data_IF_554536935835
#
_entry.id   IF_554536935835
#
_cell.length_a   1.000
_cell.length_b   1.000
_cell.length_c   1.000
_cell.angle_alpha   90.00
_cell.angle_beta   90.00
_cell.angle_gamma   90.00
#
_symmetry.space_group_name_H-M   'P 1'
#
loop_
_entity.id
_entity.type
_entity.pdbx_description
1 polymer ?
#
# COMPACT_ATOMS: atom_id res chain seq x y z
N UNK A 1 -25.57 45.08 17.37
CA UNK A 1 -24.55 44.36 16.19
C UNK A 1 -24.51 45.75 15.60
N UNK A 2 -22.80 46.01 15.91
CA UNK A 2 -22.28 47.24 15.08
C UNK A 2 -22.43 47.51 13.13
N UNK A 3 -22.00 48.82 13.18
CA UNK A 3 -22.44 48.55 11.08
C UNK A 3 -21.34 47.95 10.85
N UNK A 4 -20.51 47.41 10.75
CA UNK A 4 -19.05 46.44 10.64
C UNK A 4 -19.03 45.06 10.71
N UNK A 5 -19.84 44.45 11.95
CA UNK A 5 -20.16 43.27 12.41
C UNK A 5 -21.47 43.12 11.23
N UNK A 6 -22.41 44.18 10.82
CA UNK A 6 -23.56 43.91 9.82
C UNK A 6 -23.34 43.19 8.53
N UNK A 7 -21.95 44.09 7.84
CA UNK A 7 -21.40 43.96 6.79
C UNK A 7 -20.53 42.99 6.89
N UNK A 8 -20.13 42.41 7.83
CA UNK A 8 -19.32 41.18 7.70
C UNK A 8 -20.31 40.13 7.34
N UNK A 9 -21.08 39.96 8.67
CA UNK A 9 -22.81 38.93 8.72
C UNK A 9 -23.31 38.66 6.92
N UNK A 10 -23.65 40.15 6.40
CA UNK A 10 -24.12 40.06 4.82
C UNK A 10 -22.81 39.72 4.09
N UNK A 11 -22.17 40.11 4.02
CA UNK A 11 -20.78 38.90 3.38
C UNK A 11 -20.85 37.80 3.05
N UNK A 12 -20.48 37.41 4.33
CA UNK A 12 -20.49 35.69 4.82
C UNK A 12 -22.10 34.69 4.67
N UNK A 13 -23.00 35.35 4.38
CA UNK A 13 -24.19 35.20 3.81
C UNK A 13 -24.35 34.95 2.24
N UNK A 14 -23.69 36.25 1.55
CA UNK A 14 -23.74 35.39 0.30
C UNK A 14 -22.38 34.47 -0.14
N UNK A 15 -21.59 34.72 0.66
CA UNK A 15 -20.05 34.15 0.07
C UNK A 15 -20.42 32.64 0.58
N UNK A 16 -20.98 32.23 1.66
CA UNK A 16 -21.52 31.26 2.31
C UNK A 16 -22.50 30.57 1.08
N UNK A 17 -23.32 30.97 0.85
CA UNK A 17 -24.61 30.35 -0.05
C UNK A 17 -24.15 30.11 -1.37
N UNK A 18 -23.09 30.83 -1.74
CA UNK A 18 -22.45 30.82 -3.08
C UNK A 18 -21.54 29.50 -2.73
N UNK A 19 -21.02 29.18 -2.60
CA UNK A 19 -20.15 28.14 -1.68
C UNK A 19 -20.91 26.78 -1.36
N UNK A 20 -21.89 27.20 -0.82
CA UNK A 20 -22.79 25.63 -0.66
C UNK A 20 -23.57 25.35 -1.80
N UNK A 21 -24.11 26.13 -2.76
CA UNK A 21 -24.67 26.10 -3.80
C UNK A 21 -23.56 24.75 -4.56
N UNK A 22 -22.18 25.84 -4.79
CA UNK A 22 -21.40 25.26 -6.12
C UNK A 22 -21.22 23.57 -5.52
N UNK A 23 -20.43 23.78 -4.06
CA UNK A 23 -20.20 21.93 -3.75
C UNK A 23 -21.59 21.09 -3.63
N UNK A 24 -22.44 21.45 -3.73
CA UNK A 24 -23.81 20.69 -3.68
C UNK A 24 -24.27 20.55 -5.44
N UNK A 25 -23.74 21.59 -6.27
CA UNK A 25 -23.79 21.32 -7.49
C UNK A 25 -22.65 20.04 -8.34
N UNK A 26 -21.68 20.37 -7.48
CA UNK A 26 -20.79 20.06 -8.17
C UNK A 26 -20.65 18.38 -7.56
N UNK A 27 -20.86 17.93 -6.22
CA UNK A 27 -21.35 16.59 -5.34
C UNK A 27 -22.48 16.08 -6.67
N UNK A 28 -23.22 16.53 -6.79
CA UNK A 28 -24.57 16.47 -7.31
C UNK A 28 -24.22 15.85 -9.46
N UNK A 29 -23.37 16.37 -9.60
CA UNK A 29 -22.84 16.65 -11.12
C UNK A 29 -21.51 15.46 -11.11
N UNK A 30 -20.73 15.48 -10.36
CA UNK A 30 -19.41 14.85 -11.00
C UNK A 30 -19.17 14.08 -9.90
N UNK A 31 -19.95 14.20 -8.63
CA UNK A 31 -19.01 12.45 -7.72
C UNK A 31 -20.09 11.38 -8.14
N UNK A 32 -19.54 10.22 -8.42
CA UNK A 32 -20.43 8.91 -8.70
C UNK A 32 -21.17 8.48 -7.39
N UNK A 33 -22.16 8.37 -7.96
CA UNK A 33 -23.64 7.78 -7.03
C UNK A 33 -23.28 6.22 -6.31
N UNK A 34 -22.43 5.85 -6.44
CA UNK A 34 -21.89 4.95 -6.14
C UNK A 34 -21.71 4.75 -4.53
N UNK A 35 -21.78 6.07 -3.59
CA UNK A 35 -21.96 5.89 -2.40
C UNK A 35 -23.01 7.22 -2.28
N UNK A 36 -24.15 6.76 -2.03
CA UNK A 36 -25.36 7.43 -1.95
C UNK A 36 -25.48 8.43 -0.91
N UNK A 37 -25.22 7.91 0.26
CA UNK A 37 -25.30 8.09 1.52
C UNK A 37 -24.13 9.18 1.88
N UNK A 38 -23.40 9.01 1.35
CA UNK A 38 -22.02 10.36 1.44
C UNK A 38 -22.22 11.40 0.78
N UNK A 39 -22.74 11.30 -0.68
CA UNK A 39 -23.49 12.68 -1.93
C UNK A 39 -24.27 13.22 -0.89
N UNK A 40 -25.26 12.16 -0.28
CA UNK A 40 -26.49 13.09 0.13
C UNK A 40 -25.97 13.95 1.46
N UNK A 41 -24.92 13.09 2.25
CA UNK A 41 -24.17 14.06 3.44
C UNK A 41 -24.08 15.41 3.02
N UNK A 42 -23.16 15.06 2.16
CA UNK A 42 -21.92 16.25 1.30
C UNK A 42 -23.01 17.50 0.44
N UNK A 43 -24.10 16.98 -0.23
CA UNK A 43 -25.30 17.82 -0.77
C UNK A 43 -26.26 18.40 0.30
N UNK A 44 -26.52 18.20 2.03
CA UNK A 44 -27.05 18.14 2.88
C UNK A 44 -26.07 19.43 3.66
N UNK A 45 -24.78 18.77 3.72
CA UNK A 45 -23.56 20.16 4.13
C UNK A 45 -23.85 21.44 3.52
N UNK A 46 -23.68 21.13 1.69
CA UNK A 46 -23.76 22.29 1.06
C UNK A 46 -24.96 22.93 0.95
N UNK A 47 -26.21 22.34 1.47
CA UNK A 47 -27.54 23.35 1.55
C UNK A 47 -27.70 23.92 3.37
N UNK A 48 -26.97 23.31 3.91
CA UNK A 48 -26.92 24.31 5.19
C UNK A 48 -26.31 25.33 5.12
N UNK A 49 -25.66 26.03 4.18
CA UNK A 49 -24.75 27.00 3.71
C UNK A 49 -25.95 28.28 3.44
N UNK A 50 -26.30 27.92 2.40
CA UNK A 50 -27.79 28.79 2.43
C UNK A 50 -28.86 28.74 3.13
N UNK A 51 -29.46 28.06 4.19
CA UNK A 51 -29.96 28.18 5.15
C UNK A 51 -29.68 29.10 6.38
N UNK A 52 -28.06 28.67 6.52
CA UNK A 52 -26.89 29.45 7.64
C UNK A 52 -27.14 31.26 7.05
N UNK A 53 -27.02 31.20 5.74
CA UNK A 53 -26.61 32.75 4.92
C UNK A 53 -27.95 33.17 5.59
N UNK A 54 -29.18 32.71 4.52
CA UNK A 54 -30.32 33.42 5.28
C UNK A 54 -30.42 34.04 6.58
N UNK A 55 -29.99 33.08 7.51
CA UNK A 55 -30.22 33.58 9.01
C UNK A 55 -28.90 34.81 8.65
N UNK A 56 -28.09 34.51 8.28
CA UNK A 56 -26.76 35.68 8.64
C UNK A 56 -27.29 37.42 8.36
N UNK A 57 -27.91 37.13 6.89
CA UNK A 57 -28.57 38.42 5.96
C UNK A 57 -29.77 38.92 7.21
N UNK A 58 -30.53 38.67 7.90
CA UNK A 58 -31.02 38.94 8.81
C UNK A 58 -30.50 39.06 10.49
N UNK A 59 -29.24 39.19 10.32
CA UNK A 59 -28.92 39.40 11.27
C UNK A 59 -29.28 38.24 13.03
N UNK A 60 -30.05 37.14 12.70
CA UNK A 60 -30.34 36.28 13.85
C UNK A 60 -29.01 35.29 14.45
N UNK A 61 -29.36 35.11 15.90
CA UNK A 61 -28.21 34.54 16.29
C UNK A 61 -28.50 32.94 15.75
N UNK A 62 -29.71 32.44 15.18
CA UNK A 62 -29.95 30.69 15.06
C UNK A 62 -28.91 30.85 13.29
N UNK A 63 -28.88 32.02 12.71
CA UNK A 63 -27.98 31.84 11.53
C UNK A 63 -26.83 31.93 11.62
N UNK A 64 -26.27 32.60 12.68
CA UNK A 64 -24.52 32.81 13.38
C UNK A 64 -24.41 31.09 14.07
N UNK A 65 -24.97 30.75 14.39
CA UNK A 65 -24.94 29.42 14.79
C UNK A 65 -24.59 28.09 14.08
N UNK A 66 -25.72 28.31 12.97
CA UNK A 66 -25.51 27.16 11.79
C UNK A 66 -24.12 27.66 11.05
N UNK A 67 -23.87 28.94 10.53
CA UNK A 67 -22.97 29.43 10.18
C UNK A 67 -21.59 29.14 10.79
N UNK A 68 -21.54 29.22 11.95
CA UNK A 68 -20.00 28.46 13.30
C UNK A 68 -20.08 27.09 12.78
N UNK A 69 -21.15 26.47 13.31
CA UNK A 69 -21.63 25.09 12.80
C UNK A 69 -20.97 24.45 11.76
N UNK A 70 -22.03 25.19 10.56
CA UNK A 70 -21.23 24.70 9.08
C UNK A 70 -19.88 24.70 8.95
N UNK A 71 -19.00 25.65 9.37
CA UNK A 71 -17.92 26.14 9.15
C UNK A 71 -16.51 25.32 10.18
N UNK A 72 -17.15 24.85 11.06
CA UNK A 72 -16.44 23.98 12.20
C UNK A 72 -16.58 22.40 11.66
N UNK A 73 -18.07 21.78 11.01
CA UNK A 73 -17.99 20.86 10.30
C UNK A 73 -17.47 20.50 9.08
N UNK A 74 -16.87 21.97 8.34
CA UNK A 74 -16.27 21.67 7.31
C UNK A 74 -14.63 21.47 7.55
N UNK A 75 -14.13 22.28 8.47
CA UNK A 75 -12.86 21.94 8.78
C UNK A 75 -12.57 20.95 9.65
N UNK A 76 -13.52 20.15 10.24
CA UNK A 76 -13.39 18.72 10.68
C UNK A 76 -13.58 17.91 9.55
N UNK A 77 -14.06 17.67 8.65
CA UNK A 77 -14.04 17.05 7.24
C UNK A 77 -12.80 17.01 6.79
N UNK A 78 -12.61 18.43 6.33
CA UNK A 78 -10.95 18.32 5.44
C UNK A 78 -10.41 17.94 6.28
N UNK A 79 -9.99 18.04 7.94
CA UNK A 79 -9.05 17.46 8.65
C UNK A 79 -8.98 15.96 8.78
N UNK A 80 -10.04 15.82 8.85
CA UNK A 80 -10.56 14.37 8.22
C UNK A 80 -9.98 13.72 6.98
N UNK A 81 -10.33 13.85 5.97
CA UNK A 81 -9.85 13.80 4.88
C UNK A 81 -8.37 13.68 4.88
N UNK A 82 -7.78 14.73 5.63
CA UNK A 82 -6.35 15.24 5.45
C UNK A 82 -5.44 14.01 6.43
N UNK A 83 -6.18 13.98 7.53
CA UNK A 83 -5.65 12.67 8.28
C UNK A 83 -6.02 11.21 7.33
N UNK A 84 -6.68 10.75 6.98
CA UNK A 84 -6.79 9.95 5.83
C UNK A 84 -5.88 9.92 5.01
N UNK A 85 -5.55 11.01 4.47
CA UNK A 85 -4.68 11.18 3.19
C UNK A 85 -3.70 10.75 4.09
N UNK A 86 -2.39 11.40 5.10
CA UNK A 86 -1.51 11.20 5.31
C UNK A 86 -1.01 10.02 6.11
N UNK A 87 -2.39 9.30 6.57
CA UNK A 87 -2.47 8.17 7.06
C UNK A 87 -2.09 6.92 6.07
N UNK A 88 -2.85 7.29 4.51
CA UNK A 88 -2.87 6.33 3.86
C UNK A 88 -1.21 6.93 2.73
N UNK A 89 -1.03 7.74 2.49
CA UNK A 89 0.38 7.80 2.45
C UNK A 89 1.62 7.51 3.04
N UNK A 90 1.18 7.33 5.05
CA UNK A 90 2.65 7.00 5.35
C UNK A 90 2.36 5.53 5.63
N UNK A 91 1.13 4.57 5.46
CA UNK A 91 1.18 3.45 5.23
C UNK A 91 1.42 3.18 3.81
N UNK A 92 1.54 3.38 2.79
CA UNK A 92 1.63 2.81 1.65
C UNK A 92 2.78 2.87 1.69
N UNK A 93 3.88 4.49 2.12
CA UNK A 93 5.36 4.77 1.87
C UNK A 93 5.50 3.69 3.05
N UNK A 94 5.51 3.22 4.00
CA UNK A 94 6.19 1.77 4.79
C UNK A 94 5.83 0.85 4.30
N UNK A 95 4.94 0.72 3.19
CA UNK A 95 4.94 -0.90 2.56
C UNK A 95 5.66 -0.88 0.80
N UNK A 96 5.70 0.35 0.56
CA UNK A 96 6.24 0.61 -1.06
C UNK A 96 7.75 0.88 -0.71
N UNK A 97 8.14 1.84 0.28
CA UNK A 97 9.12 2.54 0.37
C UNK A 97 9.01 3.39 -0.94
N UNK A 98 10.38 3.91 -2.17
CA UNK A 98 10.43 5.00 -2.40
C UNK A 98 9.17 5.06 -3.59
N UNK A 99 8.71 4.10 -4.18
CA UNK A 99 7.53 3.90 -4.67
C UNK A 99 6.29 4.20 -4.41
N UNK A 100 5.98 4.46 -3.13
CA UNK A 100 5.19 4.62 -2.11
C UNK A 100 5.06 6.23 -1.61
N UNK A 101 6.27 6.93 -1.90
CA UNK A 101 6.73 8.43 -2.13
C UNK A 101 6.37 9.37 -3.24
N UNK A 102 6.99 8.35 -4.21
CA UNK A 102 6.25 8.93 -5.82
C UNK A 102 4.83 9.26 -6.27
N UNK A 103 4.26 7.76 -5.61
CA UNK A 103 2.58 7.81 -6.25
C UNK A 103 2.00 8.66 -4.98
N UNK A 104 2.38 8.65 -4.09
CA UNK A 104 1.50 9.80 -2.81
C UNK A 104 1.90 10.89 -2.71
N UNK A 105 3.19 11.45 -3.41
CA UNK A 105 3.17 13.42 -3.73
C UNK A 105 2.09 13.48 -4.90
N UNK A 106 1.89 12.87 -5.47
CA UNK A 106 1.13 12.99 -7.04
C UNK A 106 -0.72 13.01 -6.49
N UNK A 107 -0.72 12.26 -5.48
CA UNK A 107 -1.87 12.24 -4.45
C UNK A 107 -2.22 13.57 -3.82
N UNK A 108 -1.16 13.56 -2.97
CA UNK A 108 -1.02 14.76 -2.07
C UNK A 108 -1.22 15.91 -2.92
N UNK A 109 -0.75 16.16 -4.03
CA UNK A 109 -1.17 17.90 -4.73
C UNK A 109 -2.51 17.74 -5.40
N UNK A 110 -2.77 16.45 -5.95
CA UNK A 110 -4.17 16.67 -6.29
C UNK A 110 -5.29 16.56 -4.82
N UNK A 111 -4.83 16.26 -3.80
CA UNK A 111 -5.57 16.60 -2.54
C UNK A 111 -5.98 17.85 -1.77
N UNK A 112 -4.16 18.70 -2.47
CA UNK A 112 -4.37 19.64 -1.71
C UNK A 112 -5.32 20.82 -2.79
N UNK A 113 -5.70 20.84 -3.87
CA UNK A 113 -6.81 21.47 -4.52
C UNK A 113 -8.08 21.33 -3.41
N UNK A 114 -8.09 19.95 -3.64
CA UNK A 114 -9.55 19.76 -2.88
C UNK A 114 -9.66 20.58 -1.69
N UNK A 115 -8.67 20.19 -0.77
CA UNK A 115 -8.45 20.33 0.22
C UNK A 115 -8.48 22.30 0.80
N UNK A 116 -8.11 23.07 -0.47
CA UNK A 116 -8.28 24.77 -0.57
C UNK A 116 -9.64 24.89 -0.70
N UNK A 117 -10.48 24.24 -1.69
CA UNK A 117 -11.70 24.65 -1.84
C UNK A 117 -12.73 24.11 -0.58
N UNK A 118 -12.42 22.91 -0.21
CA UNK A 118 -13.02 22.51 1.10
C UNK A 118 -12.88 23.31 2.73
N UNK A 119 -11.90 23.75 2.31
CA UNK A 119 -11.27 23.94 3.72
C UNK A 119 -11.05 25.47 4.11
N UNK A 120 -10.65 26.79 2.87
CA UNK A 120 -10.21 27.93 2.77
C UNK A 120 -11.55 28.59 3.51
N UNK A 121 -12.80 28.38 2.55
CA UNK A 121 -14.04 29.30 2.70
C UNK A 121 -14.48 28.69 4.23
N UNK A 122 -14.19 27.89 5.14
CA UNK A 122 -14.83 27.43 6.29
C UNK A 122 -14.06 27.99 7.54
N UNK A 123 -12.54 27.95 7.17
CA UNK A 123 -11.45 28.88 7.63
C UNK A 123 -12.20 30.27 7.58
N UNK A 124 -11.98 30.94 6.48
CA UNK A 124 -12.14 32.59 6.73
C UNK A 124 -13.51 32.26 7.25
N UNK A 125 -14.83 32.14 6.88
CA UNK A 125 -16.10 32.28 7.60
C UNK A 125 -15.74 32.06 9.16
N UNK A 126 -15.23 31.24 9.69
CA UNK A 126 -14.83 30.58 10.96
C UNK A 126 -14.48 31.94 11.52
N UNK A 127 -13.09 32.23 10.87
CA UNK A 127 -12.51 33.18 11.73
C UNK A 127 -13.72 34.64 11.45
N UNK A 128 -13.80 34.95 10.50
CA UNK A 128 -15.04 36.50 10.42
C UNK A 128 -15.90 36.23 11.57
N UNK A 129 -16.92 35.11 11.94
CA UNK A 129 -17.68 34.82 12.30
C UNK A 129 -17.60 34.92 14.19
N UNK A 130 -16.29 34.58 14.21
CA UNK A 130 -15.90 34.24 15.73
C UNK A 130 -14.95 35.51 15.92
N UNK A 131 -14.99 36.38 15.82
CA UNK A 131 -14.43 37.64 16.22
C UNK A 131 -15.11 38.07 17.08
N UNK A 132 -14.52 38.77 17.87
CA UNK A 132 -14.48 39.64 19.08
C UNK A 132 -15.92 40.49 19.37
N UNK A 133 -16.04 41.26 18.09
CA UNK A 133 -17.10 42.53 18.07
C UNK A 133 -18.49 41.23 17.69
N UNK A 134 -18.41 40.40 16.82
CA UNK A 134 -19.57 39.25 16.48
C UNK A 134 -19.89 38.72 17.18
N UNK A 135 -18.97 38.08 17.83
CA UNK A 135 -19.08 36.46 19.35
C UNK A 135 -19.88 37.05 20.41
N UNK A 136 -19.42 38.48 21.21
CA UNK A 136 -20.07 39.67 21.63
C UNK A 136 -21.17 39.66 21.53
N UNK A 137 -22.08 40.17 20.71
CA UNK A 137 -22.92 40.67 19.55
C UNK A 137 -23.82 39.16 19.84
N UNK A 138 -23.25 38.48 19.47
CA UNK A 138 -24.36 37.08 19.51
C UNK A 138 -23.87 35.71 20.74
N UNK A 139 -23.44 36.27 21.62
CA UNK A 139 -23.47 35.57 22.89
C UNK A 139 -22.56 34.47 23.31
N UNK A 140 -21.11 34.22 22.58
CA UNK A 140 -21.11 32.92 22.39
C UNK A 140 -19.93 32.15 23.52
N UNK A 141 -19.94 30.92 24.06
CA UNK A 141 -18.89 30.74 25.11
C UNK A 141 -17.66 30.46 24.90
N UNK A 142 -16.69 30.54 25.89
CA UNK A 142 -15.19 29.52 25.55
C UNK A 142 -14.82 28.62 25.06
N UNK A 143 -15.49 27.73 24.85
CA UNK A 143 -15.19 26.22 24.38
C UNK A 143 -14.68 26.39 23.46
N UNK A 144 -14.90 26.94 22.34
CA UNK A 144 -14.39 26.56 20.97
C UNK A 144 -13.07 26.50 20.42
N UNK A 145 -12.03 26.54 21.50
CA UNK A 145 -10.78 26.94 21.12
C UNK A 145 -10.17 25.33 21.73
N UNK A 146 -10.66 25.16 22.89
CA UNK A 146 -10.21 23.39 23.45
C UNK A 146 -10.83 22.32 21.62
N UNK A 147 -11.74 22.45 21.49
CA UNK A 147 -12.34 21.67 19.96
C UNK A 147 -11.67 21.89 18.96
N UNK A 148 -10.79 23.61 18.26
CA UNK A 148 -10.20 23.63 17.34
C UNK A 148 -8.44 22.84 17.60
N UNK A 149 -8.58 22.83 18.83
CA UNK A 149 -6.97 22.28 19.35
C UNK A 149 -7.24 21.20 19.26
N UNK A 150 -8.02 20.48 19.88
CA UNK A 150 -8.38 18.83 19.62
C UNK A 150 -8.37 18.34 18.69
N UNK A 151 -9.41 18.77 17.31
CA UNK A 151 -9.27 18.67 15.58
C UNK A 151 -8.02 18.34 14.99
N UNK A 152 -6.98 19.80 15.23
CA UNK A 152 -5.82 19.97 15.03
C UNK A 152 -4.66 18.97 15.13
N UNK A 153 -4.63 17.72 16.22
CA UNK A 153 -4.19 16.47 16.28
C UNK A 153 -4.50 15.46 15.75
N UNK A 154 -5.59 15.39 15.16
CA UNK A 154 -5.84 14.22 14.61
C UNK A 154 -5.24 13.58 13.52
N UNK A 155 -4.70 14.41 12.15
CA UNK A 155 -3.64 13.98 11.43
C UNK A 155 -2.54 13.70 12.11
N UNK A 156 -2.09 14.06 12.73
CA UNK A 156 -0.69 13.40 13.75
C UNK A 156 -0.85 12.53 14.16
N UNK A 157 -1.87 11.81 15.07
CA UNK A 157 -1.94 10.49 15.51
C UNK A 157 -2.65 9.79 14.16
N UNK A 158 -3.22 9.61 13.11
CA UNK A 158 -3.02 9.29 11.93
C UNK A 158 -1.85 9.14 11.30
N UNK A 159 -1.02 9.68 11.11
CA UNK A 159 0.18 10.13 10.55
C UNK A 159 1.10 8.93 11.34
N UNK A 160 1.20 8.93 12.64
CA UNK A 160 2.25 8.00 13.96
C UNK A 160 1.16 6.86 13.41
N UNK A 161 -0.37 6.41 13.84
CA UNK A 161 -0.63 5.09 13.49
C UNK A 161 -0.04 4.35 12.02
N UNK A 162 -0.58 5.00 10.93
CA UNK A 162 -0.33 4.48 9.55
C UNK A 162 1.49 4.18 9.45
N UNK A 163 2.22 5.10 10.07
CA UNK A 163 3.72 5.05 10.18
C UNK A 163 3.93 3.44 10.92
N UNK A 164 3.20 3.45 12.30
CA UNK A 164 3.43 2.47 12.92
C UNK A 164 2.92 1.06 12.24
N UNK A 165 1.74 1.04 11.95
CA UNK A 165 1.13 0.02 11.06
C UNK A 165 2.06 -0.59 9.75
N UNK A 166 2.64 0.52 9.14
CA UNK A 166 3.11 0.42 7.57
C UNK A 166 4.89 0.07 7.73
N UNK A 167 5.43 0.03 9.45
CA UNK A 167 6.79 -0.67 9.95
C UNK A 167 6.73 -2.45 10.28
N UNK A 168 7.87 -2.56 9.58
CA UNK A 168 7.81 -4.29 9.60
C UNK A 168 9.53 -4.26 9.74
N UNK A 169 9.61 -4.73 11.06
CA UNK A 169 10.77 -4.80 11.99
C UNK A 169 11.30 -6.17 11.15
N UNK A 170 12.23 -6.12 11.00
CA UNK A 170 13.20 -7.00 9.74
C UNK A 170 14.56 -7.69 10.78
N UNK A 171 14.77 -8.71 10.90
CA UNK A 171 15.98 -9.40 11.31
C UNK A 171 16.89 -9.33 10.45
N UNK A 172 18.38 -9.58 10.28
CA UNK A 172 19.42 -9.68 9.58
C UNK A 172 19.12 -10.76 8.70
N UNK A 173 19.50 -10.63 7.46
CA UNK A 173 19.30 -11.45 6.13
C UNK A 173 21.07 -12.42 6.86
N UNK A 174 21.09 -13.79 6.18
CA UNK A 174 21.57 -14.60 6.25
C UNK A 174 22.61 -14.15 5.40
N UNK A 175 24.34 -15.12 5.90
CA UNK A 175 25.35 -14.43 4.91
C UNK A 175 25.02 -15.70 3.89
N UNK A 176 26.30 -15.43 2.73
CA UNK A 176 26.35 -16.56 1.64
C UNK A 176 26.87 -17.83 2.13
N UNK A 177 27.55 -17.55 3.19
CA UNK A 177 27.92 -19.32 3.88
C UNK A 177 27.10 -19.73 4.30
N UNK A 178 26.43 -19.58 5.13
CA UNK A 178 24.56 -19.33 5.70
C UNK A 178 23.87 -20.20 5.24
N UNK A 179 23.53 -18.86 3.66
CA UNK A 179 22.35 -19.56 2.82
C UNK A 179 22.54 -21.10 2.56
N UNK A 180 24.12 -21.26 1.95
CA UNK A 180 24.31 -22.19 0.67
C UNK A 180 24.96 -23.07 2.02
N UNK A 181 25.15 -23.39 2.93
CA UNK A 181 24.96 -24.19 3.96
C UNK A 181 23.74 -24.97 3.98
N UNK A 182 22.60 -24.23 4.60
CA UNK A 182 21.06 -24.23 4.69
C UNK A 182 20.70 -24.89 3.20
N UNK A 183 21.08 -24.56 1.94
CA UNK A 183 20.63 -25.31 1.00
C UNK A 183 21.13 -26.68 0.82
N UNK A 184 22.55 -26.94 1.03
CA UNK A 184 23.49 -27.81 0.81
C UNK A 184 23.01 -28.91 2.03
N UNK A 185 22.38 -28.62 3.31
CA UNK A 185 21.70 -29.60 3.67
C UNK A 185 20.69 -30.24 3.57
N UNK A 186 19.95 -29.40 2.95
CA UNK A 186 18.33 -29.70 2.29
C UNK A 186 18.37 -30.46 1.26
N UNK A 187 19.30 -30.59 0.27
CA UNK A 187 19.89 -31.48 -0.70
C UNK A 187 20.70 -32.33 -0.46
N UNK A 188 21.46 -32.40 1.06
CA UNK A 188 22.02 -33.78 1.32
C UNK A 188 20.60 -34.75 1.99
N UNK A 189 19.98 -34.01 2.42
CA UNK A 189 18.40 -34.59 3.45
C UNK A 189 17.71 -35.70 2.03
N UNK A 190 17.36 -34.62 1.05
CA UNK A 190 16.55 -35.29 -0.35
C UNK A 190 17.49 -36.11 -0.58
N UNK A 191 18.60 -36.24 -1.00
CA UNK A 191 19.28 -37.37 -2.12
C UNK A 191 19.77 -38.43 -0.81
N UNK A 192 19.35 -38.44 0.29
CA UNK A 192 19.62 -39.09 1.31
C UNK A 192 21.06 -39.77 1.73
N UNK A 193 21.88 -38.39 1.50
CA UNK A 193 23.32 -38.62 1.78
C UNK A 193 24.22 -38.39 2.70
N UNK A 194 24.84 -38.03 3.25
CA UNK A 194 26.02 -37.59 4.46
C UNK A 194 25.40 -35.82 4.38
N UNK A 195 24.84 -35.48 5.91
CA UNK A 195 24.68 -34.49 5.67
C UNK A 195 25.92 -33.70 6.38
N UNK A 196 25.35 -32.30 5.79
CA UNK A 196 27.15 -31.22 6.47
C UNK A 196 26.19 -30.85 8.23
N UNK A 197 27.75 -30.38 8.58
CA UNK A 197 27.04 -29.99 10.31
C UNK A 197 26.70 -28.83 10.27
N UNK A 198 25.31 -28.26 11.20
CA UNK A 198 25.04 -26.94 11.07
C UNK A 198 25.24 -26.29 12.16
N UNK A 199 26.57 -26.21 12.34
CA UNK A 199 26.78 -25.65 13.58
C UNK A 199 27.12 -24.17 13.32
N UNK A 200 27.51 -23.22 12.20
CA UNK A 200 27.64 -22.35 11.84
C UNK A 200 26.08 -21.83 11.76
N UNK A 201 25.10 -22.30 11.85
CA UNK A 201 23.65 -21.74 12.09
C UNK A 201 23.16 -21.87 13.14
N UNK A 202 23.75 -22.55 14.30
CA UNK A 202 23.47 -23.01 15.67
C UNK A 202 23.08 -21.25 16.51
N UNK A 203 22.19 -20.92 17.31
CA UNK A 203 22.03 -19.58 18.01
C UNK A 203 21.22 -18.33 16.61
N UNK A 204 21.65 -18.84 15.55
CA UNK A 204 21.25 -17.97 14.58
C UNK A 204 19.45 -18.17 14.64
N UNK A 205 18.89 -16.74 14.84
CA UNK A 205 17.59 -16.56 14.51
C UNK A 205 16.81 -17.32 13.76
N UNK A 206 15.68 -18.18 13.63
CA UNK A 206 14.86 -18.41 12.29
C UNK A 206 13.94 -17.39 12.04
N UNK A 207 13.38 -16.82 12.90
CA UNK A 207 12.67 -14.95 13.28
C UNK A 207 11.43 -15.18 13.53
N UNK A 208 10.17 -14.24 13.20
CA UNK A 208 8.91 -14.32 13.73
C UNK A 208 8.02 -15.28 13.24
N UNK A 209 8.40 -16.50 12.38
CA UNK A 209 7.57 -17.26 11.44
C UNK A 209 8.55 -18.47 10.95
N UNK A 210 7.84 -19.23 10.64
CA UNK A 210 8.37 -20.09 10.10
C UNK A 210 9.42 -20.40 8.98
N UNK A 211 10.37 -20.86 8.73
CA UNK A 211 11.09 -21.31 7.65
C UNK A 211 10.34 -21.96 6.78
N UNK A 212 10.34 -21.68 5.29
CA UNK A 212 9.94 -22.90 4.47
C UNK A 212 10.93 -23.09 3.26
N UNK A 213 11.31 -24.76 3.19
CA UNK A 213 11.74 -24.79 2.08
C UNK A 213 10.92 -26.16 1.17
N UNK A 214 10.99 -25.24 -0.43
CA UNK A 214 9.91 -25.24 -1.26
C UNK A 214 11.40 -25.96 -2.41
N UNK A 215 10.76 -27.43 -2.99
CA UNK A 215 11.00 -27.58 -3.92
C UNK A 215 10.42 -27.59 -5.44
N UNK A 216 10.88 -27.29 -6.02
CA UNK A 216 10.21 -26.49 -7.68
C UNK A 216 10.88 -27.31 -8.38
N UNK A 217 10.24 -27.89 -9.49
CA UNK A 217 10.55 -28.61 -10.78
C UNK A 217 9.77 -28.60 -12.35
N UNK A 218 10.55 -27.89 -13.56
CA UNK A 218 9.66 -27.25 -14.13
C UNK A 218 8.80 -26.23 -13.91
N UNK A 219 9.11 -25.00 -13.12
CA UNK A 219 8.15 -23.78 -12.31
C UNK A 219 7.05 -24.63 -11.85
N UNK A 220 6.98 -25.87 -11.69
CA UNK A 220 6.14 -26.05 -10.68
C UNK A 220 6.78 -26.38 -8.82
N UNK A 221 5.71 -26.48 -8.20
CA UNK A 221 6.05 -26.64 -6.87
C UNK A 221 5.88 -27.97 -6.28
N UNK A 222 6.61 -28.70 -6.27
CA UNK A 222 6.49 -30.18 -5.80
C UNK A 222 6.07 -30.71 -4.58
N UNK A 223 6.99 -29.83 -3.69
CA UNK A 223 6.64 -30.35 -2.43
C UNK A 223 7.23 -28.95 -1.46
N UNK A 224 6.82 -29.12 -0.34
CA UNK A 224 6.98 -27.56 0.95
C UNK A 224 7.53 -28.49 1.82
N UNK A 225 8.54 -27.80 2.73
CA UNK A 225 8.45 -28.42 3.99
C UNK A 225 8.45 -27.39 4.49
N UNK A 226 7.88 -27.17 6.39
CA UNK A 226 7.73 -26.30 7.31
C UNK A 226 8.75 -26.37 8.80
N UNK A 227 9.60 -25.38 8.90
CA UNK A 227 10.38 -25.66 10.65
C UNK A 227 9.61 -24.25 10.72
N UNK A 228 9.84 -24.87 12.40
CA UNK A 228 9.12 -23.82 13.18
C UNK A 228 9.84 -23.93 14.82
N UNK A 229 11.37 -23.89 14.76
CA UNK A 229 12.28 -23.64 15.71
C UNK A 229 11.87 -22.48 16.31
N UNK A 230 13.05 -21.91 17.30
CA UNK A 230 13.35 -20.48 17.52
C UNK A 230 15.10 -20.53 16.61
N UNK A 231 15.79 -21.75 16.99
CA UNK A 231 16.66 -21.87 16.41
C UNK A 231 16.78 -22.17 14.24
N UNK A 232 17.46 -21.68 14.11
CA UNK A 232 17.96 -21.92 12.12
C UNK A 232 18.11 -23.36 11.86
N UNK A 233 18.63 -23.96 12.42
CA UNK A 233 19.34 -25.48 12.56
C UNK A 233 18.78 -26.47 12.72
N UNK A 234 17.90 -26.24 14.04
CA UNK A 234 16.14 -27.00 14.32
C UNK A 234 15.44 -26.82 13.28
N UNK A 235 15.14 -25.58 13.11
CA UNK A 235 13.88 -25.32 11.47
C UNK A 235 14.46 -25.83 10.58
N UNK A 236 15.40 -26.35 10.15
CA UNK A 236 16.28 -26.98 9.00
C UNK A 236 16.06 -27.96 9.08
N UNK A 237 16.55 -28.89 10.12
CA UNK A 237 15.60 -29.95 10.29
C UNK A 237 14.74 -30.86 10.41
N UNK A 238 13.72 -29.99 11.20
CA UNK A 238 12.04 -29.97 10.89
C UNK A 238 11.74 -30.00 9.57
N UNK A 239 12.65 -28.96 8.78
CA UNK A 239 12.00 -28.68 7.29
C UNK A 239 12.24 -29.60 6.57
N UNK A 240 13.39 -30.40 6.64
CA UNK A 240 14.58 -30.98 6.29
C UNK A 240 13.48 -33.07 6.59
N UNK A 241 13.10 -33.03 7.53
CA UNK A 241 12.05 -34.24 7.56
C UNK A 241 10.54 -33.89 7.12
N UNK A 242 10.22 -32.99 7.13
CA UNK A 242 9.26 -32.62 6.12
C UNK A 242 8.95 -32.95 4.92
N UNK A 243 9.94 -32.59 4.32
CA UNK A 243 10.64 -32.45 2.93
C UNK A 243 10.50 -34.04 2.16
N UNK A 244 11.51 -34.58 2.93
CA UNK A 244 11.60 -36.32 2.79
C UNK A 244 10.57 -37.22 3.06
N UNK A 245 9.04 -36.37 4.07
CA UNK A 245 8.23 -37.49 3.87
C UNK A 245 6.93 -37.07 3.05
N UNK A 246 7.19 -36.05 2.07
CA UNK A 246 6.69 -35.40 1.49
C UNK A 246 5.48 -36.62 0.02
N UNK A 247 4.65 -36.84 0.25
CA UNK A 247 4.61 -38.42 -0.80
C UNK A 247 4.62 -38.07 -2.40
N UNK A 248 4.56 -36.57 -2.73
CA UNK A 248 4.84 -35.90 -4.22
C UNK A 248 6.49 -36.26 -4.64
N UNK A 249 7.40 -35.75 -3.48
CA UNK A 249 8.52 -36.07 -3.29
C UNK A 249 9.46 -38.37 -3.75
N UNK A 250 8.85 -38.65 -2.72
CA UNK A 250 8.76 -39.97 -2.71
C UNK A 250 8.36 -41.10 -3.72
N UNK A 251 7.49 -40.25 -4.55
CA UNK A 251 7.16 -40.66 -5.76
C UNK A 251 7.54 -40.43 -7.09
N UNK A 252 8.98 -39.42 -6.86
CA UNK A 252 9.77 -39.24 -7.79
C UNK A 252 10.93 -39.89 -7.82
N UNK A 253 11.31 -41.07 -8.30
CA UNK A 253 12.67 -41.71 -8.49
C UNK A 253 13.95 -40.40 -8.65
N UNK A 254 13.30 -39.58 -9.32
CA UNK A 254 14.88 -38.50 -9.64
C UNK A 254 14.45 -37.10 -8.92
N UNK A 255 15.20 -36.78 -7.92
CA UNK A 255 15.37 -35.59 -6.92
C UNK A 255 15.82 -34.46 -7.43
N UNK A 256 15.49 -34.30 -9.01
CA UNK A 256 15.92 -33.43 -9.70
C UNK A 256 15.53 -31.69 -9.80
N UNK A 257 14.97 -31.63 -8.53
CA UNK A 257 14.03 -30.24 -8.21
C UNK A 257 15.50 -29.18 -7.95
N UNK A 258 14.95 -28.04 -8.11
CA UNK A 258 15.66 -27.08 -7.26
C UNK A 258 14.85 -26.48 -5.81
N UNK A 259 15.92 -26.68 -4.85
CA UNK A 259 15.17 -26.32 -3.54
C UNK A 259 15.40 -24.41 -3.71
N UNK A 260 14.29 -24.09 -3.07
CA UNK A 260 14.17 -22.83 -2.79
C UNK A 260 13.66 -22.53 -1.00
N UNK A 261 14.29 -21.71 0.03
CA UNK A 261 14.46 -21.71 1.58
C UNK A 261 13.53 -20.16 1.00
N UNK A 262 12.41 -19.92 1.88
CA UNK A 262 11.97 -19.03 2.62
C UNK A 262 12.14 -18.71 4.32
N UNK A 263 13.05 -17.76 4.53
CA UNK A 263 13.06 -17.54 5.90
C UNK A 263 12.48 -16.44 6.40
N UNK A 264 11.28 -16.58 7.28
CA UNK A 264 10.41 -15.48 7.91
C UNK A 264 11.55 -14.18 8.12
N UNK A 265 11.72 -12.97 7.63
CA UNK A 265 12.40 -11.53 8.48
C UNK A 265 11.80 -10.85 9.58
N UNK A 266 10.30 -10.63 9.05
CA UNK A 266 9.59 -10.16 10.00
C UNK A 266 8.02 -9.70 9.71
N UNK A 267 7.21 -9.95 10.79
CA UNK A 267 5.86 -9.94 10.51
C UNK A 267 5.13 -8.59 10.70
N UNK A 268 4.11 -7.65 10.08
CA UNK A 268 3.33 -6.56 10.70
C UNK A 268 1.89 -6.95 10.45
N UNK A 269 1.22 -6.12 11.08
CA UNK A 269 -0.08 -6.19 11.16
C UNK A 269 -0.73 -5.94 10.29
N UNK A 270 -2.04 -6.38 9.65
CA UNK A 270 -2.66 -5.58 8.66
C UNK A 270 -3.93 -4.80 9.27
N UNK A 271 -4.07 -3.81 9.06
CA UNK A 271 -4.98 -2.75 9.98
C UNK A 271 -6.40 -3.72 9.97
N UNK A 272 -6.72 -3.86 8.84
CA UNK A 272 -7.92 -4.97 8.75
C UNK A 272 -8.04 -5.91 7.47
N UNK A 273 -9.33 -6.80 7.93
CA UNK A 273 -9.03 -8.17 7.15
C UNK A 273 -10.70 -7.84 5.85
N UNK A 274 -10.41 -6.65 5.18
CA UNK A 274 -11.02 -6.10 4.18
C UNK A 274 -10.23 -6.05 3.04
N UNK A 275 -10.83 -6.34 1.59
CA UNK A 275 -9.71 -7.04 0.71
C UNK A 275 -9.61 -5.39 0.13
N UNK A 276 -10.25 -3.88 0.10
CA UNK A 276 -9.30 -2.94 -0.41
C UNK A 276 -7.97 -2.54 0.87
N UNK A 277 -8.20 -2.97 1.86
CA UNK A 277 -7.21 -2.92 2.59
C UNK A 277 -5.72 -3.69 2.43
N UNK A 278 -6.41 -5.28 2.24
CA UNK A 278 -5.58 -6.68 1.81
C UNK A 278 -4.91 -6.20 0.86
N UNK A 279 -5.22 -5.71 -0.42
CA UNK A 279 -4.98 -5.26 -1.43
C UNK A 279 -3.42 -4.16 -1.87
N UNK A 280 -3.79 -3.18 -0.61
CA UNK A 280 -2.66 -2.11 -0.87
C UNK A 280 -1.64 -2.69 0.69
N UNK A 281 -2.12 -3.54 1.65
CA UNK A 281 -1.23 -4.38 2.47
C UNK A 281 -0.03 -5.01 2.20
N UNK A 282 0.57 -5.29 0.82
CA UNK A 282 1.17 -5.95 0.27
C UNK A 282 2.45 -5.30 -0.66
N UNK A 283 3.38 -5.41 -0.31
CA UNK A 283 4.14 -5.18 -1.38
C UNK A 283 4.65 -6.28 -2.29
N UNK A 284 4.20 -6.26 -3.84
CA UNK A 284 4.49 -7.44 -4.69
C UNK A 284 5.55 -7.73 -4.57
N UNK A 285 6.09 -9.27 -4.82
CA UNK A 285 6.94 -10.00 -4.65
C UNK A 285 7.91 -9.59 -3.43
N UNK A 286 7.77 -8.95 -2.93
CA UNK A 286 8.35 -9.07 -1.45
C UNK A 286 7.82 -9.28 0.09
N UNK A 287 6.59 -8.95 -0.24
CA UNK A 287 5.88 -9.66 1.11
C UNK A 287 4.84 -11.04 0.78
N UNK A 288 4.68 -11.74 2.22
CA UNK A 288 3.53 -12.56 1.68
C UNK A 288 2.30 -12.24 2.77
N UNK A 289 0.97 -13.21 3.18
CA UNK A 289 0.39 -12.73 4.21
C UNK A 289 0.35 -14.35 4.61
N UNK A 290 -0.28 -14.06 5.91
CA UNK A 290 -0.36 -14.95 7.01
C UNK A 290 -1.71 -14.48 7.77
N UNK A 291 -2.23 -15.60 8.10
CA UNK A 291 -3.46 -15.43 9.21
C UNK A 291 -3.15 -16.50 10.24
N UNK A 292 -3.76 -16.09 11.50
CA UNK A 292 -3.29 -16.82 12.65
C UNK A 292 -4.59 -16.89 13.36
N UNK A 293 -4.62 -17.76 14.20
CA UNK A 293 -6.18 -18.14 15.02
C UNK A 293 -4.82 -19.69 15.78
N UNK A 294 -5.04 -18.88 17.13
CA UNK A 294 -4.18 -19.81 18.18
C UNK A 294 -3.14 -20.40 17.55
N UNK A 295 -3.27 -21.69 17.37
CA UNK A 295 -2.03 -22.76 16.82
C UNK A 295 -2.04 -22.67 14.95
N UNK A 296 -3.45 -22.14 14.74
CA UNK A 296 -3.61 -22.64 13.18
C UNK A 296 -3.06 -21.20 12.58
N UNK A 297 -2.18 -21.54 11.58
CA UNK A 297 -1.58 -20.44 10.94
C UNK A 297 -1.37 -21.06 9.13
N UNK A 298 -2.23 -19.94 8.75
CA UNK A 298 -2.43 -19.94 6.91
C UNK A 298 -1.33 -18.95 6.17
N UNK A 299 -0.75 -19.57 5.51
CA UNK A 299 0.45 -18.48 4.45
C UNK A 299 0.20 -18.63 3.68
N UNK A 300 0.35 -17.51 2.70
CA UNK A 300 0.49 -17.12 1.54
C UNK A 300 1.87 -16.72 1.48
N UNK A 301 3.41 -17.18 0.59
CA UNK A 301 4.33 -16.56 0.51
C UNK A 301 4.19 -15.77 -0.84
N UNK A 302 5.02 -14.52 -0.78
CA UNK A 302 4.86 -13.89 -1.84
C UNK A 302 5.00 -14.31 -3.25
N UNK A 303 6.14 -15.64 -3.65
CA UNK A 303 5.56 -16.46 -4.99
C UNK A 303 4.46 -17.44 -4.61
N UNK A 304 3.86 -17.37 -3.52
CA UNK A 304 2.47 -18.27 -3.99
C UNK A 304 1.60 -16.97 -4.77
N UNK A 305 1.67 -15.82 -4.26
CA UNK A 305 0.79 -14.41 -4.88
C UNK A 305 1.37 -13.84 -6.19
N UNK A 306 2.36 -14.19 -6.66
CA UNK A 306 2.87 -14.16 -7.89
C UNK A 306 2.53 -15.05 -8.80
N UNK A 307 3.04 -16.23 -8.74
CA UNK A 307 2.74 -17.64 -9.11
C UNK A 307 1.36 -17.87 -9.65
N UNK A 308 -0.04 -17.72 -8.72
CA UNK A 308 -1.05 -17.19 -8.93
C UNK A 308 -1.71 -16.07 -9.69
N UNK A 309 -0.89 -14.75 -9.59
CA UNK A 309 -1.10 -13.84 -10.90
C UNK A 309 -2.12 -13.03 -9.91
N UNK A 310 -1.85 -13.28 -8.53
CA UNK A 310 -2.93 -12.62 -8.05
C UNK A 310 -2.48 -10.64 -7.62
N UNK A 311 -1.91 -10.09 -8.36
CA UNK A 311 -1.45 -8.45 -8.84
C UNK A 311 -2.11 -8.14 -9.49
N UNK A 312 -2.93 -7.04 -9.55
CA UNK A 312 -3.93 -6.57 -10.62
C UNK A 312 -4.79 -7.20 -11.15
N UNK A 313 -5.37 -8.52 -10.43
CA UNK A 313 -6.37 -9.25 -11.04
C UNK A 313 -7.77 -8.76 -10.98
N UNK A 314 -7.54 -7.81 -9.78
CA UNK A 314 -9.44 -7.35 -9.59
C UNK A 314 -9.03 -5.87 -9.33
N UNK A 315 -10.19 -5.05 -9.43
CA UNK A 315 -9.72 -3.48 -9.26
C UNK A 315 -9.91 -3.46 -7.96
N UNK A 316 -9.56 -2.47 -7.19
CA UNK A 316 -9.54 -2.05 -6.00
C UNK A 316 -10.61 -1.06 -5.44
N UNK A 317 -11.47 -0.43 -6.30
CA UNK A 317 -12.73 -0.31 -5.96
C UNK A 317 -13.89 -0.63 -7.22
N UNK A 318 -14.53 -2.12 -6.71
CA UNK A 318 -15.85 -2.27 -7.30
C UNK A 318 -15.93 -1.07 -8.15
N UNK A 319 -16.34 -1.61 -9.80
CA UNK A 319 -17.35 -1.21 -10.86
C UNK A 319 -15.95 -0.01 -11.25
N UNK A 320 -14.76 0.15 -10.89
CA UNK A 320 -13.48 1.16 -12.17
C UNK A 320 -12.42 -0.25 -12.32
N UNK A 321 -12.81 -0.16 -13.77
CA UNK A 321 -11.98 -1.23 -14.24
C UNK A 321 -10.68 -1.18 -14.41
N UNK A 322 -10.32 0.28 -14.11
CA UNK A 322 -9.26 0.59 -14.64
C UNK A 322 -8.10 0.50 -13.34
N UNK A 323 -8.57 0.77 -12.24
CA UNK A 323 -7.97 0.89 -10.83
C UNK A 323 -7.81 -0.44 -10.36
N UNK A 324 -6.80 -1.37 -11.40
CA UNK A 324 -6.37 -2.60 -11.27
C UNK A 324 -5.25 -2.87 -10.54
N UNK A 325 -4.93 -2.13 -9.49
CA UNK A 325 -3.41 -2.39 -8.03
C UNK A 325 -3.82 -3.12 -7.57
N UNK A 326 -2.69 -3.63 -6.79
CA UNK A 326 -2.39 -4.07 -5.29
C UNK A 326 -2.71 -5.81 -5.60
N UNK A 327 -3.26 -6.45 -4.33
CA UNK A 327 -3.39 -6.96 -4.66
C UNK A 327 -4.79 -7.87 -4.98
N UNK A 328 -5.28 -9.21 -5.29
CA UNK A 328 -6.45 -9.26 -5.43
C UNK A 328 -7.07 -10.28 -3.94
N UNK A 329 -7.46 -8.93 -3.00
CA UNK A 329 -7.82 -9.40 -1.19
C UNK A 329 -8.92 -10.12 -0.79
N UNK A 330 -9.61 -10.28 -1.86
CA UNK A 330 -11.08 -11.03 -1.42
C UNK A 330 -10.58 -12.93 -2.05
N UNK A 331 -9.84 -13.06 -2.85
CA UNK A 331 -9.64 -14.08 -3.16
C UNK A 331 -8.69 -14.75 -2.03
N UNK A 332 -7.14 -13.38 -1.53
CA UNK A 332 -6.22 -13.62 -0.61
C UNK A 332 -6.88 -13.92 0.58
N UNK A 333 -8.23 -13.14 1.01
CA UNK A 333 -8.81 -13.74 2.23
C UNK A 333 -9.24 -15.11 2.59
N UNK A 334 -10.12 -15.48 1.20
CA UNK A 334 -10.61 -16.47 0.82
C UNK A 334 -9.70 -17.80 0.84
N UNK A 335 -8.64 -17.89 0.35
CA UNK A 335 -7.21 -18.32 0.43
C UNK A 335 -6.83 -18.47 1.88
N UNK A 336 -6.93 -17.70 2.21
CA UNK A 336 -6.13 -17.69 3.95
C UNK A 336 -7.24 -18.78 5.14
N UNK A 337 -8.45 -18.56 4.58
CA UNK A 337 -9.32 -18.80 5.45
C UNK A 337 -9.67 -18.06 6.80
N UNK A 338 -9.83 -19.10 7.86
CA UNK A 338 -9.44 -18.58 9.28
C UNK A 338 -10.24 -17.31 9.31
N UNK A 339 -11.88 -16.90 9.06
CA UNK A 339 -12.39 -15.66 8.99
C UNK A 339 -12.25 -14.81 10.07
N UNK A 340 -11.92 -15.45 11.64
CA UNK A 340 -11.86 -14.78 13.01
C UNK A 340 -10.04 -14.54 13.17
N UNK A 341 -9.35 -15.25 12.70
CA UNK A 341 -7.73 -14.82 12.97
C UNK A 341 -7.28 -13.68 12.72
N UNK A 342 -6.13 -13.18 13.43
CA UNK A 342 -5.37 -11.89 13.22
C UNK A 342 -4.88 -11.82 11.52
N UNK A 343 -4.86 -11.03 11.03
CA UNK A 343 -4.05 -10.81 9.61
C UNK A 343 -2.90 -10.33 9.83
N UNK A 344 -1.38 -10.86 9.27
CA UNK A 344 -0.47 -9.97 9.07
C UNK A 344 0.14 -10.34 7.76
N UNK A 345 1.14 -9.41 7.62
CA UNK A 345 2.16 -9.18 6.33
C UNK A 345 3.40 -9.86 6.85
N UNK A 346 3.92 -10.93 5.69
CA UNK A 346 5.17 -11.56 6.03
C UNK A 346 6.30 -11.31 5.00
N UNK A 347 7.48 -10.46 5.85
CA UNK A 347 8.54 -10.31 4.89
C UNK A 347 9.52 -12.01 4.88
N UNK A 348 9.88 -12.11 3.93
CA UNK A 348 10.88 -13.56 4.26
C UNK A 348 12.32 -12.94 3.58
N UNK A 349 13.24 -13.42 3.76
CA UNK A 349 14.42 -13.31 2.42
C UNK A 349 13.96 -14.76 1.88
N UNK A 350 14.46 -14.21 0.08
CA UNK A 350 14.26 -16.31 -0.11
C UNK A 350 15.80 -16.51 -0.77
N UNK A 351 16.15 -17.74 -1.14
CA UNK A 351 17.63 -17.95 -1.69
C UNK A 351 17.04 -19.44 -2.31
N UNK A 352 17.45 -19.35 -3.51
CA UNK A 352 17.46 -20.48 -4.37
C UNK A 352 18.92 -21.37 -4.82
N UNK A 353 18.59 -22.58 -4.93
CA UNK A 353 19.88 -23.77 -5.41
C UNK A 353 20.34 -23.37 -6.60
N UNK A 354 21.62 -23.14 -6.59
CA UNK A 354 21.87 -23.00 -7.96
C UNK A 354 23.57 -23.34 -8.03
N UNK A 355 23.98 -24.58 -8.84
CA UNK A 355 24.92 -25.23 -8.94
C UNK A 355 25.83 -25.50 -7.72
N UNK A 356 25.10 -26.06 -6.71
CA UNK A 356 25.62 -26.17 -5.55
C UNK A 356 25.91 -24.73 -4.39
N UNK A 357 25.60 -23.80 -4.61
CA UNK A 357 25.14 -22.64 -4.26
C UNK A 357 24.15 -22.25 -3.96
N UNK A 358 23.81 -21.18 -3.16
CA UNK A 358 22.36 -20.57 -2.42
C UNK A 358 22.59 -18.75 -3.21
N UNK A 359 22.09 -18.83 -4.44
CA UNK A 359 21.39 -17.18 -4.87
C UNK A 359 20.58 -16.68 -4.13
N UNK A 360 20.60 -15.45 -3.72
CA UNK A 360 19.19 -14.71 -3.11
C UNK A 360 18.91 -14.26 -4.40
N UNK A 361 17.61 -14.09 -3.51
CA UNK A 361 16.40 -14.04 -4.44
C UNK A 361 16.19 -12.47 -4.49
N UNK A 362 16.25 -11.34 -4.95
CA UNK A 362 16.61 -10.13 -4.99
C UNK A 362 15.10 -10.42 -5.50
N UNK A 363 14.07 -9.39 -4.72
CA UNK A 363 13.00 -8.61 -5.65
C UNK A 363 12.55 -7.42 -5.07
N UNK A 364 11.87 -6.61 -5.39
CA UNK A 364 11.73 -5.59 -5.94
C UNK A 364 12.18 -4.50 -6.75
N UNK A 365 12.06 -3.16 -6.79
CA UNK A 365 12.90 -2.51 -7.82
C UNK A 365 13.71 -1.68 -6.93
N UNK A 366 15.02 -2.24 -6.27
CA UNK A 366 16.04 -1.91 -4.97
C UNK A 366 17.02 -1.40 -6.16
N UNK A 367 17.55 -1.02 -6.57
CA UNK A 367 18.61 -0.63 -7.00
C UNK A 367 19.82 -1.08 -5.90
N UNK A 368 20.94 -1.48 -6.43
CA UNK A 368 21.81 -1.82 -5.27
C UNK A 368 22.44 -0.60 -4.82
N UNK A 369 22.78 -0.62 -3.55
CA UNK A 369 23.66 0.39 -2.84
C UNK A 369 24.19 1.57 -3.73
N UNK A 370 23.42 2.91 -3.65
CA UNK A 370 24.61 3.53 -5.25
C UNK A 370 23.64 4.55 -5.97
N UNK A 371 22.44 4.81 -6.07
CA UNK A 371 20.99 5.43 -6.08
C UNK A 371 21.33 6.97 -6.39
N UNK A 372 21.97 7.19 -7.43
CA UNK A 372 22.45 8.81 -7.48
C UNK A 372 21.55 9.12 -8.91
N UNK A 373 20.89 10.36 -9.42
CA UNK A 373 20.42 10.43 -10.43
C UNK A 373 20.72 9.65 -11.63
N UNK A 374 22.49 9.31 -11.63
CA UNK A 374 23.09 8.51 -13.08
C UNK A 374 22.72 7.30 -12.83
N UNK A 375 22.34 6.77 -11.77
CA UNK A 375 21.81 5.33 -12.11
C UNK A 375 20.32 4.79 -12.33
N UNK A 376 19.59 5.72 -12.10
CA UNK A 376 18.39 6.22 -12.68
C UNK A 376 18.05 6.31 -13.86
N UNK A 377 18.78 7.33 -14.25
CA UNK A 377 18.78 7.53 -15.72
C UNK A 377 19.65 6.76 -16.52
N UNK A 378 20.60 5.76 -16.44
CA UNK A 378 20.87 4.63 -16.58
C UNK A 378 19.66 3.36 -17.08
N UNK A 379 19.48 3.19 -15.32
CA UNK A 379 17.98 2.64 -15.43
C UNK A 379 16.91 2.82 -16.40
N UNK A 380 16.77 3.91 -16.54
CA UNK A 380 15.10 4.52 -17.31
C UNK A 380 15.64 4.38 -19.12
N UNK A 381 16.96 4.73 -19.65
CA UNK A 381 17.69 4.30 -20.58
C UNK A 381 17.19 2.99 -20.97
N UNK A 382 17.76 1.54 -19.75
CA UNK A 382 18.02 0.50 -20.29
C UNK A 382 16.65 -0.30 -20.32
N UNK A 383 15.68 0.45 -19.26
CA UNK A 383 14.39 0.36 -19.25
C UNK A 383 13.60 0.60 -20.97
N UNK A 384 13.82 1.71 -21.29
CA UNK A 384 13.70 2.45 -22.41
C UNK A 384 14.42 1.25 -23.55
N UNK A 385 14.77 0.72 -24.10
CA UNK A 385 15.99 0.02 -24.85
C UNK A 385 15.74 -1.34 -24.58
N UNK A 386 14.89 -2.08 -23.18
CA UNK A 386 14.31 -2.80 -23.18
C UNK A 386 12.62 -3.07 -24.02
N UNK A 387 12.03 -1.92 -23.80
CA UNK A 387 10.87 -1.61 -24.44
C UNK A 387 10.71 -1.46 -25.97
N UNK A 388 11.89 -0.82 -26.28
CA UNK A 388 11.92 -0.90 -27.78
C UNK A 388 12.56 -2.06 -28.61
N UNK A 389 13.34 -3.34 -27.86
CA UNK A 389 13.38 -4.36 -28.29
C UNK A 389 12.34 -5.50 -28.33
N UNK A 390 11.39 -5.02 -27.95
CA UNK A 390 9.98 -5.40 -27.79
C UNK A 390 8.85 -4.74 -29.07
N UNK A 391 9.56 -4.02 -29.45
CA UNK A 391 8.77 -3.26 -30.49
C UNK A 391 8.75 -4.22 -31.95
N UNK A 392 7.65 -4.73 -32.39
CA UNK A 392 7.71 -5.57 -33.69
C UNK A 392 7.73 -4.52 -35.04
N UNK A 393 8.31 -5.21 -36.55
CA UNK A 393 8.24 -4.33 -37.13
C UNK A 393 6.70 -3.77 -37.81
N UNK A 394 5.73 -3.89 -36.81
CA UNK A 394 4.23 -3.09 -37.75
C UNK A 394 4.18 -2.36 -36.46
N UNK A 395 4.95 -1.55 -35.61
CA UNK A 395 5.11 -0.95 -34.78
C UNK A 395 4.75 -1.03 -33.09
N UNK A 396 3.55 -2.45 -33.31
CA UNK A 396 2.99 -3.15 -31.77
C UNK A 396 4.14 -3.50 -30.94
N UNK A 397 3.86 -3.47 -29.63
CA UNK A 397 4.71 -3.98 -28.63
C UNK A 397 4.34 -5.46 -28.14
N UNK A 398 4.97 -6.55 -27.56
CA UNK A 398 4.57 -7.90 -27.17
C UNK A 398 5.32 -7.92 -25.93
N UNK A 399 4.79 -7.73 -24.57
CA UNK A 399 5.57 -7.01 -23.45
C UNK A 399 5.21 -8.33 -22.56
N UNK A 400 4.16 -9.18 -22.75
CA UNK A 400 3.87 -10.81 -22.12
C UNK A 400 4.96 -11.96 -22.15
N UNK A 401 5.61 -11.78 -21.49
CA UNK A 401 6.46 -13.10 -20.99
C UNK A 401 6.04 -13.78 -19.93
N UNK A 402 5.78 -14.84 -19.83
CA UNK A 402 5.30 -15.44 -18.91
C UNK A 402 6.55 -16.49 -18.22
N UNK A 403 7.66 -15.88 -17.70
CA UNK A 403 8.90 -16.42 -16.86
C UNK A 403 8.24 -18.03 -16.45
N UNK A 404 7.41 -18.19 -15.62
CA UNK A 404 7.30 -19.60 -14.76
C UNK A 404 6.91 -20.46 -15.80
N UNK A 405 6.49 -20.32 -17.34
CA UNK A 405 5.88 -21.12 -17.78
C UNK A 405 7.19 -21.37 -19.43
N UNK A 406 8.20 -20.17 -19.51
CA UNK A 406 8.86 -19.65 -20.52
C UNK A 406 7.95 -19.64 -22.15
N UNK A 407 7.01 -18.73 -22.01
CA UNK A 407 6.11 -18.72 -22.89
C UNK A 407 5.82 -17.17 -23.34
N UNK A 408 5.60 -17.06 -24.30
CA UNK A 408 5.13 -15.89 -25.25
C UNK A 408 3.88 -16.34 -25.63
N UNK A 409 2.49 -15.21 -25.08
CA UNK A 409 1.39 -15.84 -25.33
C UNK A 409 1.64 -15.34 -27.25
N UNK A 410 0.56 -16.71 -28.40
CA UNK A 410 0.51 -16.34 -29.77
C UNK A 410 0.66 -15.14 -30.15
N UNK A 411 1.21 -14.11 -30.76
CA UNK A 411 0.85 -12.63 -31.31
C UNK A 411 -0.11 -12.64 -32.35
N UNK A 412 -0.75 -13.59 -32.73
CA UNK A 412 -1.77 -13.85 -34.27
C UNK A 412 -3.04 -13.94 -32.55
N UNK A 413 -3.02 -14.36 -31.57
CA UNK A 413 -4.26 -14.29 -31.00
C UNK A 413 -4.26 -13.45 -30.15
N UNK A 414 -3.39 -12.38 -29.52
CA UNK A 414 -3.96 -10.85 -29.36
C UNK A 414 -4.33 -10.22 -29.89
N UNK A 415 -5.80 -9.78 -30.12
CA UNK A 415 -6.63 -8.57 -30.38
C UNK A 415 -6.28 -7.42 -29.91
N UNK A 416 -5.43 -7.27 -28.67
CA UNK A 416 -5.47 -5.90 -27.64
C UNK A 416 -4.06 -6.03 -27.44
N UNK A 417 -3.25 -4.81 -27.70
CA UNK A 417 -1.80 -3.98 -26.82
C UNK A 417 -2.02 -2.47 -27.19
N UNK A 418 -3.35 -1.77 -26.76
CA UNK A 418 -2.64 -0.58 -26.23
C UNK A 418 -1.76 -0.88 -25.52
N UNK A 419 -0.23 0.44 -25.02
CA UNK A 419 0.02 0.19 -24.04
C UNK A 419 -0.82 0.15 -22.46
N UNK A 420 -0.86 -1.06 -21.90
CA UNK A 420 -0.79 -1.04 -20.80
C UNK A 420 -0.05 0.22 -19.66
N UNK A 421 -1.48 0.17 -18.95
CA UNK A 421 -0.75 1.92 -18.49
C UNK A 421 0.42 2.14 -17.44
N UNK A 422 0.88 3.54 -17.23
CA UNK A 422 2.39 3.96 -16.97
C UNK A 422 2.72 3.48 -15.32
N UNK A 423 2.57 2.40 -15.18
CA UNK A 423 3.19 1.13 -14.10
C UNK A 423 4.39 0.28 -15.01
N UNK A 424 4.97 0.61 -16.18
CA UNK A 424 5.79 0.28 -16.29
C UNK A 424 7.00 1.78 -16.79
N UNK A 425 6.72 2.71 -16.78
CA UNK A 425 7.03 3.63 -17.40
C UNK A 425 7.10 4.87 -16.04
N UNK A 426 5.98 5.14 -15.05
CA UNK A 426 7.03 6.08 -14.25
C UNK A 426 7.48 5.69 -13.38
N UNK A 427 7.86 4.05 -12.98
CA UNK A 427 9.24 4.21 -11.99
C UNK A 427 10.66 4.21 -12.88
N UNK A 428 10.31 4.57 -13.98
CA UNK A 428 11.64 4.43 -14.75
C UNK A 428 11.89 6.16 -14.77
N UNK A 429 10.79 7.00 -14.66
CA UNK A 429 10.65 8.37 -14.67
C UNK A 429 10.60 9.13 -13.37
N UNK A 430 11.89 9.09 -12.28
CA UNK A 430 12.28 10.27 -11.64
C UNK A 430 12.14 11.71 -11.97
N UNK A 431 11.33 12.57 -10.87
CA UNK A 431 11.51 14.01 -11.25
C UNK A 431 13.00 14.89 -11.72
N UNK A 432 12.85 15.59 -12.28
CA UNK A 432 14.10 16.23 -13.05
C UNK A 432 14.55 16.34 -11.39
N UNK A 433 15.78 16.52 -10.50
CA UNK A 433 16.84 16.71 -9.63
C UNK A 433 17.29 18.72 -10.02
N UNK A 434 17.27 19.25 -9.34
CA UNK A 434 17.92 20.44 -9.44
C UNK A 434 19.26 20.46 -9.99
N UNK A 435 19.46 21.13 -11.47
CA UNK A 435 20.90 20.90 -11.90
C UNK A 435 21.86 21.02 -10.85
N UNK A 436 22.91 19.95 -10.80
CA UNK A 436 24.08 20.40 -9.97
C UNK A 436 24.87 21.16 -10.32
N UNK A 437 25.65 22.40 -9.95
CA UNK A 437 26.54 23.09 -10.29
C UNK A 437 27.52 22.57 -10.89
N UNK A 438 28.03 22.54 -11.46
CA UNK A 438 29.68 22.40 -12.19
C UNK A 438 30.78 21.88 -11.20
N UNK A 439 31.12 20.54 -11.01
CA UNK A 439 32.48 20.48 -10.36
C UNK A 439 33.71 21.85 -10.75
N UNK A 440 34.05 22.29 -9.66
CA UNK A 440 35.48 23.25 -9.45
C UNK A 440 36.96 22.86 -10.60
#
# INVERSE_FOLDING_TARGET
>A
VTPAARRALRFWAVAGTAYGGLLAAAVAVFVPWKTPWINALLVAYGALWPVAGHGLWRTRRWGWRLGVGAAFLGLLAMVLVFAGLLGSWSYLHGIYGDFGHGASIGALLFASVALQVLGLVPALALRALLRADVREAMGAGKGWLRAVLGVGLIPLVALAYGHWLGRLPTIEPLSEAQRTLAVRYLRAALERTDRPALDALKGVPTGPGPLFATVWHDGNLVARGQGRAEDLAQALEQAAHELTQHPRLQARAEGRGRIKVDRTLGVGAVARASAPVVALSVNPGLDGLRRVAGEQRSTLLADDLVRMQRFGAAPLVPGIRELRFGLDGQWALARLGLPEGRLERVRSEGFVEFQGQALPVVRGNTPPDGTGPPTWEAAAVAGGHFILRQIMKDGRFHYQYFPLADRHPDPRRSQYSPPRPPGTVYPLAPPPGPPRAPPP
#
